data_IF_272971135895
#
_entry.id   IF_272971135895
#
_cell.length_a   1.000
_cell.length_b   1.000
_cell.length_c   1.000
_cell.angle_alpha   90.00
_cell.angle_beta   90.00
_cell.angle_gamma   90.00
#
_symmetry.space_group_name_H-M   'P 1'
#
loop_
_entity.id
_entity.type
_entity.pdbx_description
1 polymer ?
#
# COMPACT_ATOMS: atom_id res chain seq x y z
N UNK A 1 26.77 70.69 -0.36
CA UNK A 1 27.84 70.56 -0.78
C UNK A 1 28.88 69.45 -0.35
N UNK A 2 29.37 68.27 -1.02
CA UNK A 2 30.38 67.56 -1.19
C UNK A 2 31.16 67.13 -0.13
N UNK A 3 31.41 65.63 0.29
CA UNK A 3 32.76 64.92 0.55
C UNK A 3 32.61 63.87 0.51
N UNK A 4 33.74 62.80 -0.51
CA UNK A 4 34.00 61.78 -1.17
C UNK A 4 33.51 60.24 -0.42
N UNK A 5 33.54 59.47 -1.53
CA UNK A 5 34.25 58.79 -2.59
C UNK A 5 35.03 57.50 -1.59
N UNK A 6 34.86 56.74 -2.06
CA UNK A 6 36.03 55.22 -2.10
C UNK A 6 35.29 54.43 -1.97
N UNK A 7 35.10 53.35 -2.56
CA UNK A 7 35.62 52.65 -3.52
C UNK A 7 35.08 51.28 -4.28
N UNK A 8 34.83 51.13 -5.62
CA UNK A 8 34.08 49.83 -6.16
C UNK A 8 35.59 48.99 -6.45
N UNK A 9 35.02 47.93 -6.56
CA UNK A 9 35.30 46.23 -7.33
C UNK A 9 36.90 46.48 -8.29
N UNK A 10 37.56 45.60 -7.73
CA UNK A 10 38.02 44.53 -8.72
C UNK A 10 38.55 43.11 -8.22
N UNK A 11 37.98 42.47 -8.97
CA UNK A 11 38.22 40.92 -9.65
C UNK A 11 39.18 41.00 -9.79
N UNK A 12 40.13 40.22 -9.24
CA UNK A 12 41.83 39.59 -9.73
C UNK A 12 41.26 37.89 -9.38
N UNK A 13 41.57 37.55 -10.93
CA UNK A 13 41.97 36.15 -11.45
C UNK A 13 43.54 36.38 -10.81
N UNK A 14 44.31 35.29 -10.04
CA UNK A 14 45.39 35.00 -10.03
C UNK A 14 45.32 33.89 -9.58
N UNK A 15 45.48 32.90 -9.34
CA UNK A 15 46.02 31.61 -9.16
C UNK A 15 46.05 30.18 -9.29
N UNK A 16 45.85 29.92 -10.17
CA UNK A 16 45.70 28.42 -10.52
C UNK A 16 47.42 27.89 -10.91
N UNK A 17 47.51 27.22 -9.65
CA UNK A 17 48.59 25.97 -10.02
C UNK A 17 48.70 25.50 -8.63
N UNK A 18 48.96 24.53 -8.58
CA UNK A 18 49.97 23.40 -7.54
C UNK A 18 48.95 22.98 -6.51
N UNK A 19 49.01 21.41 -6.22
CA UNK A 19 48.81 20.51 -5.67
C UNK A 19 47.32 20.41 -5.30
N UNK A 20 47.06 18.92 -5.87
CA UNK A 20 46.67 17.69 -5.21
C UNK A 20 44.97 17.65 -4.89
N UNK A 21 44.10 16.49 -6.11
CA UNK A 21 42.44 16.35 -5.64
C UNK A 21 42.54 16.12 -3.99
N UNK A 22 42.06 17.09 -3.31
CA UNK A 22 41.74 17.48 -1.89
C UNK A 22 40.15 17.47 -1.84
N UNK A 23 39.18 16.47 -0.92
CA UNK A 23 37.81 16.87 -0.44
C UNK A 23 37.60 18.30 -0.41
N UNK A 24 36.44 18.55 -0.79
CA UNK A 24 36.15 20.05 -0.82
C UNK A 24 35.87 20.32 0.45
N UNK A 25 37.29 20.69 1.54
CA UNK A 25 36.56 21.34 2.91
C UNK A 25 35.28 22.48 3.16
N UNK A 26 34.78 21.77 3.61
CA UNK A 26 33.44 22.46 3.79
C UNK A 26 33.41 23.51 4.96
N UNK A 27 33.63 24.62 4.63
CA UNK A 27 34.13 25.99 5.44
C UNK A 27 32.81 26.27 6.15
N UNK A 28 32.75 26.27 7.54
CA UNK A 28 31.98 26.18 7.92
C UNK A 28 31.66 28.10 8.62
N UNK A 29 31.18 28.58 8.61
CA UNK A 29 31.21 30.48 8.70
C UNK A 29 30.87 30.05 10.54
N UNK A 30 32.17 30.63 11.33
CA UNK A 30 31.53 30.48 12.54
C UNK A 30 30.66 31.66 12.69
N UNK A 31 29.18 31.55 12.74
CA UNK A 31 28.25 32.12 13.17
C UNK A 31 28.54 32.98 14.38
N UNK A 32 28.05 34.55 14.88
CA UNK A 32 28.36 35.11 15.67
C UNK A 32 27.16 34.88 16.70
N UNK A 33 27.30 35.17 17.80
CA UNK A 33 26.36 34.71 19.39
C UNK A 33 25.24 35.48 18.86
N UNK A 34 25.35 37.13 18.49
CA UNK A 34 24.39 38.02 17.82
C UNK A 34 23.20 37.45 17.18
N UNK A 35 23.97 37.02 16.13
CA UNK A 35 22.75 36.12 15.58
C UNK A 35 21.70 35.26 15.75
N UNK A 36 22.13 34.17 16.82
CA UNK A 36 21.77 33.63 17.20
C UNK A 36 20.29 34.01 18.26
N UNK A 37 21.07 34.98 19.01
CA UNK A 37 19.96 35.80 20.21
C UNK A 37 18.26 36.12 19.19
N UNK A 38 18.56 37.61 17.81
CA UNK A 38 18.04 37.99 17.27
C UNK A 38 17.25 36.88 16.11
N UNK A 39 17.41 35.78 16.44
CA UNK A 39 17.14 34.80 15.66
C UNK A 39 16.14 34.24 16.92
N UNK A 40 16.41 33.51 18.14
CA UNK A 40 15.50 33.40 18.81
C UNK A 40 14.73 34.01 19.36
N UNK A 41 14.67 35.30 19.32
CA UNK A 41 13.96 36.95 19.54
C UNK A 41 12.87 36.81 18.13
N UNK A 42 13.31 36.45 17.22
CA UNK A 42 12.46 36.08 15.82
C UNK A 42 11.79 35.16 15.76
N UNK A 43 12.10 33.84 16.44
CA UNK A 43 11.38 32.45 16.85
C UNK A 43 10.14 32.45 17.78
N UNK A 44 10.60 33.48 18.57
CA UNK A 44 9.19 33.85 19.99
C UNK A 44 8.29 34.67 19.47
N UNK A 45 8.31 34.61 18.59
CA UNK A 45 7.24 35.19 17.76
C UNK A 45 5.96 34.60 16.70
N UNK A 46 6.92 33.30 16.38
CA UNK A 46 6.35 32.13 15.43
C UNK A 46 4.37 32.42 16.00
N UNK A 47 3.71 32.56 15.09
CA UNK A 47 2.11 32.45 15.44
C UNK A 47 2.10 30.94 15.87
N UNK A 48 1.34 30.50 17.06
CA UNK A 48 1.00 28.84 17.67
C UNK A 48 0.20 28.54 16.15
N UNK A 49 0.50 27.08 15.61
CA UNK A 49 0.16 26.55 14.59
C UNK A 49 -1.33 26.33 14.43
N UNK A 50 -2.02 26.97 15.10
CA UNK A 50 -3.64 27.08 15.14
C UNK A 50 -3.92 28.54 14.77
N UNK A 51 -2.91 29.36 14.94
CA UNK A 51 -3.67 30.94 14.65
C UNK A 51 -3.04 31.47 13.56
N UNK A 52 -1.76 30.40 12.76
CA UNK A 52 -1.44 29.88 11.37
C UNK A 52 -2.06 29.34 10.10
N UNK A 53 -2.99 28.15 11.06
CA UNK A 53 -3.75 27.64 10.18
C UNK A 53 -4.73 28.03 10.02
N UNK A 54 -5.56 29.08 10.72
CA UNK A 54 -7.20 30.04 10.85
C UNK A 54 -6.39 31.23 9.82
N UNK A 55 -5.24 31.60 9.87
CA UNK A 55 -4.77 33.12 8.52
C UNK A 55 -5.10 31.73 7.64
N UNK A 56 -4.19 30.94 7.11
CA UNK A 56 -4.32 30.20 5.86
C UNK A 56 -5.72 29.99 5.67
N UNK A 57 -6.74 29.08 6.30
CA UNK A 57 -8.10 29.14 6.10
C UNK A 57 -8.79 30.25 5.92
N UNK A 58 -8.36 31.83 6.52
CA UNK A 58 -9.26 32.71 6.15
C UNK A 58 -8.18 33.69 4.84
N UNK A 59 -7.30 33.44 4.11
CA UNK A 59 -6.71 34.02 2.84
C UNK A 59 -6.82 32.71 2.26
N UNK A 60 -7.22 31.76 2.40
CA UNK A 60 -8.09 30.65 0.98
C UNK A 60 -9.20 30.63 0.66
N UNK A 61 -8.62 31.12 -0.86
CA UNK A 61 -9.69 31.33 -1.91
C UNK A 61 -11.40 30.37 -1.68
N UNK A 62 -12.08 30.17 -2.41
CA UNK A 62 -12.85 28.91 -2.38
C UNK A 62 -12.22 28.07 -3.34
N UNK A 63 -11.71 28.03 -4.37
CA UNK A 63 -11.12 26.97 -5.04
C UNK A 63 -9.76 26.14 -4.17
N UNK A 64 -8.90 26.82 -3.50
CA UNK A 64 -8.09 26.05 -2.38
C UNK A 64 -8.59 25.66 -1.56
N UNK A 65 -10.17 25.74 -0.84
CA UNK A 65 -11.04 24.89 -0.14
C UNK A 65 -11.64 23.98 -0.76
N UNK A 66 -11.89 23.80 -1.76
CA UNK A 66 -12.27 23.08 -2.71
C UNK A 66 -10.95 21.63 -3.07
N UNK A 67 -9.83 22.17 -3.08
CA UNK A 67 -8.63 21.59 -3.32
C UNK A 67 -8.31 20.69 -1.72
N UNK A 68 -8.55 21.14 -0.86
CA UNK A 68 -8.09 21.06 0.40
C UNK A 68 -9.18 19.88 0.67
N UNK A 69 -10.39 20.05 0.34
CA UNK A 69 -11.63 19.20 0.66
C UNK A 69 -11.52 17.67 -0.23
N UNK A 70 -10.99 17.80 -1.68
CA UNK A 70 -11.15 17.35 -2.90
C UNK A 70 -9.41 17.09 -3.39
N UNK A 71 -8.49 16.75 -2.93
CA UNK A 71 -7.70 16.77 -3.56
C UNK A 71 -7.22 16.12 -5.26
N UNK A 72 -8.71 15.28 -5.99
CA UNK A 72 -8.78 15.06 -7.05
C UNK A 72 -8.78 16.20 -7.98
N UNK A 73 -9.18 17.46 -7.77
CA UNK A 73 -9.28 18.79 -8.48
C UNK A 73 -8.09 18.82 -8.74
N UNK A 74 -7.08 18.93 -8.36
CA UNK A 74 -5.86 19.19 -8.48
C UNK A 74 -5.54 18.35 -8.90
N UNK A 75 -4.86 17.34 -9.17
CA UNK A 75 -4.29 16.42 -10.18
C UNK A 75 -5.16 16.48 -11.77
N UNK A 76 -6.71 16.23 -11.45
CA UNK A 76 -7.22 16.69 -12.74
C UNK A 76 -6.77 18.17 -13.42
N UNK A 77 -6.72 18.92 -12.44
CA UNK A 77 -5.95 20.73 -13.34
C UNK A 77 -5.03 20.15 -14.29
N UNK A 78 -3.82 19.63 -13.72
CA UNK A 78 -2.65 19.60 -14.11
C UNK A 78 -2.79 18.09 -15.08
N UNK A 79 -3.77 17.60 -15.13
CA UNK A 79 -3.76 15.89 -16.04
C UNK A 79 -3.23 16.73 -17.49
N UNK A 80 -2.43 15.93 -17.96
CA UNK A 80 -1.93 15.99 -19.58
C UNK A 80 -2.38 14.82 -20.48
N UNK A 81 -3.90 15.20 -20.56
CA UNK A 81 -4.87 14.34 -21.41
C UNK A 81 -4.17 13.42 -22.40
N UNK A 82 -3.11 14.98 -23.42
CA UNK A 82 -2.97 14.11 -24.55
C UNK A 82 -1.71 12.88 -24.91
N UNK A 83 -1.10 13.34 -23.23
CA UNK A 83 0.61 12.23 -23.06
C UNK A 83 0.25 10.66 -22.33
N UNK A 84 -0.81 11.38 -21.13
CA UNK A 84 -1.13 10.52 -20.21
C UNK A 84 -2.00 9.63 -20.33
N UNK A 85 -3.37 9.70 -21.02
CA UNK A 85 -4.61 9.44 -21.17
C UNK A 85 -4.23 7.65 -21.48
N UNK A 86 -3.54 7.72 -22.64
CA UNK A 86 -3.33 6.69 -23.37
C UNK A 86 -2.44 5.24 -22.61
N UNK A 87 -1.47 5.98 -21.77
CA UNK A 87 -0.57 5.34 -20.71
C UNK A 87 -1.36 4.80 -19.45
N UNK A 88 -2.40 5.49 -18.85
CA UNK A 88 -2.80 5.29 -17.68
C UNK A 88 -4.58 4.28 -18.03
N UNK A 89 -4.48 4.79 -19.21
CA UNK A 89 -5.67 3.93 -19.54
C UNK A 89 -5.15 2.45 -19.47
N UNK A 90 -4.30 2.33 -20.38
CA UNK A 90 -3.37 0.86 -20.32
C UNK A 90 -3.04 0.28 -19.14
N UNK A 91 -2.47 1.08 -18.14
CA UNK A 91 -2.05 0.46 -17.26
C UNK A 91 -3.64 0.11 -16.18
N UNK A 92 -4.31 1.11 -16.12
CA UNK A 92 -5.58 1.03 -15.24
C UNK A 92 -6.22 -0.12 -15.95
N UNK A 93 -6.73 -0.70 -17.02
CA UNK A 93 -6.92 -1.80 -17.37
C UNK A 93 -6.36 -3.34 -16.90
N UNK A 94 -4.57 -3.21 -17.00
CA UNK A 94 -3.89 -4.18 -16.83
C UNK A 94 -4.08 -4.29 -15.02
N UNK A 95 -3.89 -3.30 -14.39
CA UNK A 95 -3.97 -3.26 -12.78
C UNK A 95 -5.20 -3.72 -12.82
N UNK A 96 -5.96 -3.71 -12.57
CA UNK A 96 -8.06 -3.91 -12.35
C UNK A 96 -8.06 -5.34 -13.10
N UNK A 97 -7.69 -5.43 -14.09
CA UNK A 97 -7.62 -7.10 -14.65
C UNK A 97 -6.67 -7.84 -13.49
N UNK A 98 -5.89 -7.86 -13.07
CA UNK A 98 -4.68 -8.70 -12.13
C UNK A 98 -6.09 -8.31 -10.62
N UNK A 99 -6.56 -7.15 -10.23
CA UNK A 99 -6.59 -6.68 -8.77
C UNK A 99 -8.10 -7.97 -8.77
N UNK A 100 -8.51 -8.17 -9.93
CA UNK A 100 -10.09 -9.08 -9.37
C UNK A 100 -9.62 -10.28 -9.19
N UNK A 101 -8.58 -11.33 -9.83
CA UNK A 101 -8.11 -12.66 -9.20
C UNK A 101 -7.55 -12.41 -7.76
N UNK A 102 -6.55 -11.61 -7.81
CA UNK A 102 -6.38 -11.14 -7.01
C UNK A 102 -6.90 -11.04 -5.01
N UNK A 103 -8.12 -10.02 -5.42
CA UNK A 103 -8.82 -9.89 -4.49
C UNK A 103 -9.45 -11.49 -3.89
N UNK A 104 -10.01 -11.49 -4.67
CA UNK A 104 -10.85 -12.83 -4.82
C UNK A 104 -10.09 -13.99 -3.88
N UNK A 105 -8.87 -14.22 -4.13
CA UNK A 105 -8.16 -15.32 -3.60
C UNK A 105 -7.72 -14.76 -1.92
N UNK A 106 -7.29 -13.23 -2.11
CA UNK A 106 -7.24 -12.44 -0.01
C UNK A 106 -8.47 -13.17 0.26
N UNK A 107 -10.34 -12.76 0.00
CA UNK A 107 -11.30 -12.87 0.70
C UNK A 107 -11.21 -14.77 1.45
N UNK A 108 -10.39 -15.63 0.11
CA UNK A 108 -10.70 -16.65 0.53
C UNK A 108 -9.49 -17.25 1.87
N UNK A 109 -8.51 -16.48 1.94
CA UNK A 109 -7.72 -16.45 2.88
C UNK A 109 -8.16 -15.89 3.87
N UNK A 110 -8.71 -14.62 3.87
CA UNK A 110 -10.11 -14.27 4.68
C UNK A 110 -10.31 -15.27 5.93
N UNK A 111 -11.45 -16.14 4.95
CA UNK A 111 -12.50 -17.24 5.07
C UNK A 111 -13.62 -16.51 4.85
N UNK A 112 -13.39 -15.63 3.71
CA UNK A 112 -15.04 -14.78 3.30
C UNK A 112 -15.16 -15.46 1.94
N UNK A 113 -16.03 -15.44 1.54
CA UNK A 113 -16.51 -15.15 0.43
C UNK A 113 -15.99 -14.43 -0.74
N UNK A 114 -15.46 -15.12 -2.02
CA UNK A 114 -14.71 -13.93 -2.96
C UNK A 114 -15.55 -12.88 -2.81
N UNK A 115 -16.95 -12.66 -2.99
CA UNK A 115 -17.58 -11.44 -3.25
C UNK A 115 -16.77 -9.84 -2.84
N UNK A 116 -16.78 -10.39 -1.34
CA UNK A 116 -15.76 -9.50 -0.79
C UNK A 116 -14.66 -9.22 -1.01
N UNK A 117 -13.83 -9.97 -1.28
CA UNK A 117 -12.72 -9.67 -2.42
C UNK A 117 -12.61 -8.48 -3.51
N UNK A 118 -14.35 -8.46 -3.96
CA UNK A 118 -14.00 -7.82 -5.08
C UNK A 118 -14.70 -6.57 -4.87
N UNK A 119 -15.54 -6.81 -3.72
CA UNK A 119 -16.19 -5.06 -2.57
C UNK A 119 -14.63 -4.31 -2.32
N UNK A 120 -13.99 -5.51 -1.67
CA UNK A 120 -12.82 -4.77 -0.98
C UNK A 120 -11.51 -4.02 -1.97
N UNK A 121 -11.98 -4.69 -3.31
CA UNK A 121 -11.15 -4.30 -4.46
C UNK A 121 -11.72 -3.05 -5.20
N UNK A 122 -12.97 -2.91 -4.97
CA UNK A 122 -13.85 -1.77 -5.75
C UNK A 122 -13.94 -0.61 -5.21
N UNK A 123 -14.61 -0.73 -3.91
CA UNK A 123 -14.66 1.01 -3.11
C UNK A 123 -13.48 1.25 -2.50
N UNK A 124 -12.74 0.54 -1.97
CA UNK A 124 -11.93 1.45 -1.46
C UNK A 124 -10.54 2.32 -2.78
N UNK A 125 -10.72 1.40 -3.96
CA UNK A 125 -10.30 2.83 -5.24
C UNK A 125 -10.68 3.33 -5.75
N UNK A 126 -11.78 3.42 -5.54
CA UNK A 126 -12.97 4.77 -5.45
C UNK A 126 -13.02 5.41 -4.72
N UNK A 127 -12.73 5.71 -3.55
CA UNK A 127 -12.60 6.40 -2.41
C UNK A 127 -11.23 6.92 -2.38
N UNK A 128 -10.22 6.23 -3.00
CA UNK A 128 -8.98 6.20 -3.18
C UNK A 128 -8.47 7.93 -4.23
N UNK A 129 -9.33 7.09 -5.21
CA UNK A 129 -8.97 8.22 -6.71
C UNK A 129 -9.62 9.42 -5.97
N UNK A 130 -10.40 10.10 -5.08
CA UNK A 130 -10.96 10.98 -4.94
C UNK A 130 -10.58 11.85 -4.23
N UNK A 131 -9.63 10.74 -2.74
CA UNK A 131 -9.21 11.52 -1.94
C UNK A 131 -7.71 11.32 -1.77
N UNK A 132 -7.32 10.55 -2.58
CA UNK A 132 -5.84 10.12 -2.22
C UNK A 132 -4.80 10.91 -3.13
N UNK A 133 -3.63 11.50 -2.40
CA UNK A 133 -3.37 11.93 -2.44
C UNK A 133 -1.90 11.66 -3.67
N UNK A 134 -1.61 10.26 -3.94
CA UNK A 134 -1.04 9.63 -4.85
C UNK A 134 -1.31 9.49 -6.05
N UNK A 135 -0.94 9.73 -7.04
CA UNK A 135 -1.18 9.45 -8.98
C UNK A 135 -0.87 8.03 -8.62
N UNK A 136 -0.20 7.29 -8.55
CA UNK A 136 0.46 5.95 -8.85
C UNK A 136 0.27 4.93 -8.00
N UNK A 137 -0.69 4.70 -6.56
CA UNK A 137 -1.02 4.14 -5.38
C UNK A 137 -2.20 3.64 -6.17
N UNK A 138 -2.24 2.53 -5.88
CA UNK A 138 -3.45 1.54 -6.02
C UNK A 138 -3.87 1.30 -4.54
N UNK A 139 -4.72 1.03 -4.01
CA UNK A 139 -5.21 0.47 -2.94
C UNK A 139 -5.85 -0.89 -2.57
N UNK A 140 -5.96 -1.72 -1.80
CA UNK A 140 -6.67 -2.78 -2.39
C UNK A 140 -6.37 -3.84 -1.37
N UNK A 141 -6.94 -5.22 -1.13
CA UNK A 141 -7.29 -5.32 -0.32
C UNK A 141 -5.31 -6.75 -0.19
N UNK A 142 -4.93 -6.87 1.17
CA UNK A 142 -3.41 -7.67 0.81
C UNK A 142 -3.64 -8.92 1.89
N UNK A 143 -2.99 -9.84 1.58
CA UNK A 143 -2.79 -10.91 1.88
C UNK A 143 -2.81 -11.18 3.26
N UNK A 144 -1.54 -10.24 3.64
CA UNK A 144 -1.27 -10.20 5.15
C UNK A 144 -2.36 -10.34 6.18
N UNK A 145 -3.21 -8.93 5.91
CA UNK A 145 -4.19 -8.18 6.33
C UNK A 145 -4.99 -9.47 6.37
N UNK A 146 -5.46 -10.39 5.13
CA UNK A 146 -6.27 -11.29 5.07
C UNK A 146 -6.16 -12.30 6.20
N UNK A 147 -5.19 -12.97 6.24
CA UNK A 147 -4.69 -13.70 7.18
C UNK A 147 -4.85 -13.65 8.97
N UNK A 148 -4.12 -12.55 9.09
CA UNK A 148 -4.88 -11.80 10.33
C UNK A 148 -6.40 -11.78 10.93
N UNK A 149 -6.77 -11.24 10.00
CA UNK A 149 -8.56 -11.48 10.08
C UNK A 149 -8.64 -12.79 10.04
N UNK A 150 -8.37 -13.62 9.39
CA UNK A 150 -8.82 -15.35 9.53
C UNK A 150 -8.14 -15.64 10.73
N UNK A 151 -7.29 -15.24 11.25
CA UNK A 151 -6.41 -16.14 12.85
C UNK A 151 -7.46 -15.56 13.64
N UNK A 152 -8.05 -14.03 13.40
CA UNK A 152 -8.68 -13.86 14.87
C UNK A 152 -10.11 -14.30 15.13
N UNK A 153 -10.45 -13.83 13.96
CA UNK A 153 -12.36 -14.47 13.54
C UNK A 153 -12.19 -15.85 13.61
N UNK A 154 -11.21 -16.63 13.22
CA UNK A 154 -11.55 -18.41 13.40
C UNK A 154 -11.45 -18.95 14.91
N UNK A 155 -11.12 -17.82 15.71
CA UNK A 155 -10.67 -17.94 17.43
C UNK A 155 -12.07 -17.56 18.15
N UNK A 156 -13.09 -16.72 17.30
CA UNK A 156 -13.96 -16.39 17.93
C UNK A 156 -15.46 -17.46 17.18
N UNK A 157 -15.53 -17.17 16.38
CA UNK A 157 -16.61 -18.23 15.44
C UNK A 157 -15.86 -19.21 14.10
N UNK A 158 -17.11 -19.73 14.09
CA UNK A 158 -17.03 -20.65 12.87
C UNK A 158 -17.28 -19.77 11.40
N UNK A 159 -16.04 -19.82 10.75
CA UNK A 159 -16.35 -19.09 8.99
C UNK A 159 -17.14 -19.17 8.13
N UNK A 160 -18.55 -20.14 8.25
CA UNK A 160 -19.73 -21.03 7.92
C UNK A 160 -20.54 -20.02 8.36
N UNK A 161 -20.06 -18.85 9.76
CA UNK A 161 -21.37 -18.38 10.14
C UNK A 161 -21.89 -17.09 9.34
N UNK A 162 -22.64 -16.61 9.49
CA UNK A 162 -23.09 -15.23 8.95
C UNK A 162 -22.43 -14.12 9.93
N UNK A 163 -22.49 -13.97 11.45
CA UNK A 163 -21.79 -13.97 11.99
C UNK A 163 -20.66 -13.43 11.67
N UNK A 164 -19.71 -14.30 11.20
CA UNK A 164 -17.96 -14.40 10.89
C UNK A 164 -18.09 -12.99 9.68
N UNK A 165 -19.10 -13.00 9.04
CA UNK A 165 -19.15 -11.77 7.92
C UNK A 165 -18.68 -10.38 8.44
N UNK A 166 -20.23 -10.65 9.46
CA UNK A 166 -20.26 -9.33 10.10
C UNK A 166 -19.03 -8.52 11.44
N UNK A 167 -18.58 -9.64 11.95
CA UNK A 167 -17.14 -9.69 12.75
C UNK A 167 -16.15 -8.73 11.79
N UNK A 168 -16.11 -9.75 10.63
CA UNK A 168 -14.85 -8.96 9.10
C UNK A 168 -15.75 -7.10 9.05
N UNK A 169 -16.72 -7.41 8.85
CA UNK A 169 -17.17 -5.94 8.82
C UNK A 169 -16.92 -4.81 9.73
N UNK A 170 -17.09 -5.34 11.19
CA UNK A 170 -17.27 -4.24 12.10
C UNK A 170 -15.61 -4.36 12.70
N UNK A 171 -14.87 -5.21 12.30
CA UNK A 171 -13.13 -5.06 12.66
C UNK A 171 -12.33 -4.19 11.44
N UNK A 172 -13.15 -4.27 10.31
CA UNK A 172 -12.84 -3.29 9.21
C UNK A 172 -13.05 -1.76 9.55
N UNK A 173 -14.38 -1.91 10.10
CA UNK A 173 -14.84 -0.66 10.51
C UNK A 173 -13.96 0.01 11.65
N UNK A 174 -13.73 -1.04 12.66
CA UNK A 174 -12.76 -0.41 13.99
C UNK A 174 -11.44 0.01 13.09
N UNK A 175 -10.74 -0.61 12.34
CA UNK A 175 -9.45 -0.26 11.78
C UNK A 175 -9.38 1.36 11.18
N UNK A 176 -10.44 1.23 10.27
CA UNK A 176 -10.99 2.55 9.58
C UNK A 176 -11.01 3.73 10.89
N UNK A 177 -11.69 3.35 11.52
CA UNK A 177 -11.63 4.75 12.25
C UNK A 177 -10.63 4.74 13.13
N UNK A 178 -9.44 3.92 13.64
CA UNK A 178 -8.44 3.85 14.28
C UNK A 178 -7.49 4.79 13.08
N UNK A 179 -7.30 4.20 11.99
CA UNK A 179 -6.45 5.40 11.04
C UNK A 179 -6.85 6.23 11.10
N UNK A 180 -8.75 6.83 10.57
CA UNK A 180 -8.86 8.22 10.99
C UNK A 180 -8.36 8.92 12.46
N UNK A 181 -8.42 8.26 13.18
CA UNK A 181 -8.11 9.06 14.92
C UNK A 181 -6.37 9.25 14.31
N UNK A 182 -5.39 7.99 13.98
CA UNK A 182 -4.34 8.57 14.02
C UNK A 182 -4.39 9.95 12.94
N UNK A 183 -4.59 9.33 12.21
CA UNK A 183 -4.79 10.83 11.15
C UNK A 183 -5.11 11.92 11.61
N UNK A 184 -6.28 12.10 12.40
CA UNK A 184 -6.70 13.15 12.93
C UNK A 184 -5.77 14.32 14.26
N UNK A 185 -5.20 13.01 15.16
CA UNK A 185 -3.76 13.09 15.66
C UNK A 185 -2.98 13.83 14.82
N UNK A 186 -2.44 13.52 13.76
CA UNK A 186 -1.32 14.06 12.98
C UNK A 186 -0.38 12.83 13.35
N UNK A 187 -0.30 11.44 13.79
CA UNK A 187 0.27 10.50 14.33
C UNK A 187 1.53 9.82 12.83
N UNK A 188 1.17 10.56 11.73
CA UNK A 188 2.15 10.15 10.56
C UNK A 188 3.55 10.77 11.33
N UNK A 189 3.83 11.39 12.20
CA UNK A 189 5.60 11.68 12.45
C UNK A 189 5.62 10.46 13.07
N UNK A 190 4.84 9.31 13.72
CA UNK A 190 5.12 8.52 14.15
C UNK A 190 6.14 7.02 12.88
N UNK A 191 5.73 7.42 12.17
CA UNK A 191 6.51 6.61 10.88
C UNK A 191 7.38 7.05 10.56
N UNK A 192 8.36 8.28 10.95
CA UNK A 192 9.52 8.94 10.59
C UNK A 192 10.73 7.77 11.65
N UNK A 193 9.66 7.12 12.88
CA UNK A 193 10.66 6.15 13.73
C UNK A 193 10.99 4.75 13.08
N UNK A 194 10.57 4.43 12.02
CA UNK A 194 10.20 2.68 11.40
C UNK A 194 11.43 3.00 10.35
N UNK A 195 12.53 1.99 11.06
CA UNK A 195 13.82 2.53 10.11
C UNK A 195 13.43 1.34 9.06
N UNK A 196 14.68 1.56 8.52
CA UNK A 196 14.57 0.36 7.12
C UNK A 196 14.62 -1.30 7.20
N UNK A 197 15.64 -1.16 8.54
CA UNK A 197 15.60 -2.54 8.81
C UNK A 197 14.32 -3.55 9.33
N UNK A 198 13.24 -2.51 10.19
CA UNK A 198 11.95 -2.87 10.12
C UNK A 198 11.13 -3.71 9.07
N UNK A 199 11.17 -2.34 8.31
CA UNK A 199 9.77 -2.84 7.29
C UNK A 199 10.75 -3.61 6.34
N UNK A 200 11.87 -3.82 6.44
CA UNK A 200 13.07 -5.11 5.61
C UNK A 200 12.43 -6.09 6.06
N UNK A 201 12.66 -6.36 7.54
CA UNK A 201 12.63 -7.69 8.28
C UNK A 201 11.32 -8.09 8.55
N UNK A 202 9.83 -6.90 8.56
CA UNK A 202 8.56 -7.35 8.04
C UNK A 202 8.47 -7.41 6.76
N UNK A 203 8.75 -7.02 5.62
CA UNK A 203 8.48 -7.69 4.38
C UNK A 203 9.16 -9.00 4.24
N UNK A 204 10.87 -9.40 4.45
CA UNK A 204 11.26 -10.00 4.30
C UNK A 204 9.84 -11.68 4.94
N UNK A 205 9.30 -11.63 6.11
CA UNK A 205 8.63 -12.14 7.09
C UNK A 205 7.53 -12.67 6.52
N UNK A 206 6.54 -11.15 6.01
CA UNK A 206 5.29 -11.33 5.12
C UNK A 206 5.38 -12.25 3.82
N UNK A 207 6.58 -12.06 2.96
CA UNK A 207 7.02 -12.82 2.10
C UNK A 207 6.81 -13.90 2.22
N UNK A 208 7.43 -14.74 3.29
CA UNK A 208 7.29 -16.34 3.83
C UNK A 208 6.20 -16.75 4.19
N UNK A 209 5.71 -15.75 5.01
CA UNK A 209 4.42 -16.78 6.03
C UNK A 209 3.17 -16.42 4.31
N UNK A 210 3.31 -15.55 3.43
CA UNK A 210 2.37 -15.36 2.49
C UNK A 210 2.82 -16.49 1.25
N UNK A 211 3.58 -16.86 1.47
CA UNK A 211 4.30 -17.82 0.26
C UNK A 211 4.01 -19.32 0.75
N UNK A 212 3.91 -19.51 2.24
CA UNK A 212 3.73 -20.87 3.20
C UNK A 212 2.18 -20.69 2.86
N UNK A 213 1.39 -20.12 2.84
CA UNK A 213 0.10 -19.62 3.23
C UNK A 213 -0.98 -20.37 1.41
N UNK A 214 0.07 -19.93 0.70
CA UNK A 214 -0.13 -20.29 -0.74
C UNK A 214 0.39 -22.09 -1.21
N UNK A 215 1.18 -22.70 -0.81
CA UNK A 215 0.98 -23.82 -0.89
C UNK A 215 -0.06 -24.93 -0.67
N UNK A 216 -1.19 -24.91 0.21
CA UNK A 216 -2.24 -25.25 -0.41
C UNK A 216 -2.49 -25.46 -1.46
N UNK A 217 -2.96 -24.53 -2.13
CA UNK A 217 -3.02 -24.61 -3.41
C UNK A 217 -2.33 -25.50 -4.53
N UNK A 218 -0.95 -25.51 -4.05
CA UNK A 218 -0.40 -26.54 -4.75
C UNK A 218 -0.42 -28.26 -4.60
N UNK A 219 -0.44 -28.57 -3.26
CA UNK A 219 -0.46 -29.86 -2.48
C UNK A 219 -1.84 -30.08 -2.72
N UNK A 220 -2.77 -29.77 -2.89
CA UNK A 220 -4.37 -29.68 -2.92
C UNK A 220 -4.93 -30.47 -2.10
N UNK A 221 -4.75 -30.13 -0.80
CA UNK A 221 -5.12 -30.39 0.12
C UNK A 221 -5.52 -29.13 1.06
N UNK A 222 -6.44 -29.26 2.47
CA UNK A 222 -6.35 -28.33 3.24
C UNK A 222 -5.76 -28.24 4.41
N UNK A 223 -4.38 -26.72 4.38
CA UNK A 223 -3.50 -26.65 5.07
C UNK A 223 -4.59 -25.15 6.26
N UNK A 224 -4.18 -25.46 8.10
CA UNK A 224 -4.61 -24.81 8.63
C UNK A 224 -4.46 -23.33 8.05
N UNK A 225 -5.42 -22.02 8.18
CA UNK A 225 -5.04 -20.67 7.89
C UNK A 225 -4.49 -20.30 9.19
N UNK A 226 -3.47 -19.75 9.27
CA UNK A 226 -2.64 -19.29 10.03
C UNK A 226 -1.82 -17.58 9.76
N UNK A 227 -1.47 -17.11 10.67
CA UNK A 227 -0.65 -15.73 10.63
C UNK A 227 1.28 -16.48 10.81
N UNK A 228 1.00 -17.66 12.25
CA UNK A 228 2.50 -18.54 12.47
C UNK A 228 2.97 -19.44 11.55
N UNK A 229 4.38 -18.87 11.08
CA UNK A 229 4.79 -19.79 10.93
C UNK A 229 4.91 -21.35 11.45
N UNK A 230 5.29 -21.56 11.90
CA UNK A 230 5.46 -22.91 13.05
C UNK A 230 4.49 -23.53 12.73
N UNK A 231 3.04 -23.45 13.34
CA UNK A 231 1.57 -23.69 12.90
C UNK A 231 1.49 -24.79 11.24
N UNK A 232 1.92 -23.40 10.83
CA UNK A 232 2.25 -23.79 9.55
C UNK A 232 2.65 -24.73 8.88
N UNK A 233 3.59 -24.59 9.10
CA UNK A 233 4.45 -25.71 8.84
C UNK A 233 4.30 -27.11 9.10
N UNK A 234 3.74 -27.09 10.29
CA UNK A 234 2.83 -28.58 10.99
C UNK A 234 2.09 -28.78 10.14
N UNK A 235 1.01 -28.02 10.06
CA UNK A 235 0.15 -28.39 9.58
C UNK A 235 0.29 -28.89 7.76
N UNK A 236 1.61 -28.39 7.28
CA UNK A 236 2.00 -29.18 5.66
C UNK A 236 2.23 -30.64 5.80
N UNK A 237 3.29 -30.38 7.04
CA UNK A 237 4.17 -32.06 7.20
C UNK A 237 3.17 -33.09 7.50
N UNK A 238 1.61 -32.61 8.26
CA UNK A 238 0.81 -33.58 8.81
C UNK A 238 0.02 -34.06 7.79
N UNK A 239 0.18 -33.07 6.50
CA UNK A 239 -0.92 -33.43 5.83
C UNK A 239 -0.55 -33.89 4.39
N UNK A 240 0.97 -34.48 4.02
CA UNK A 240 1.42 -34.73 3.00
C UNK A 240 1.26 -35.81 2.59
N UNK A 241 0.60 -36.64 3.35
CA UNK A 241 -0.44 -38.22 2.93
C UNK A 241 -1.24 -37.67 1.82
N UNK A 242 -2.06 -36.39 1.93
CA UNK A 242 -3.10 -36.49 1.69
C UNK A 242 -2.84 -35.31 -0.10
N UNK A 243 -1.31 -35.86 -0.75
CA UNK A 243 -1.01 -34.58 -1.47
C UNK A 243 -1.78 -35.18 -3.06
N UNK A 244 -2.14 -34.10 -3.57
CA UNK A 244 -3.14 -34.43 -5.04
C UNK A 244 -2.35 -34.03 -6.34
N UNK A 245 -1.92 -35.03 -6.80
CA UNK A 245 -0.99 -34.64 -8.01
C UNK A 245 -1.46 -33.36 -9.22
N UNK A 246 -3.10 -33.65 -9.38
CA UNK A 246 -3.80 -32.98 -10.69
C UNK A 246 -3.49 -31.37 -9.89
N UNK A 247 -3.82 -30.69 -8.77
CA UNK A 247 -3.57 -29.39 -8.03
C UNK A 247 -2.32 -28.93 -8.37
N UNK A 248 -1.11 -29.93 -8.18
CA UNK A 248 -0.10 -29.46 -8.10
C UNK A 248 1.04 -28.88 -9.39
N UNK A 249 0.41 -30.32 -10.53
CA UNK A 249 0.97 -30.03 -12.07
C UNK A 249 0.36 -28.65 -12.56
N UNK A 250 -0.96 -28.21 -12.51
CA UNK A 250 -1.02 -27.11 -13.14
C UNK A 250 -1.03 -25.89 -12.45
N UNK A 251 -0.59 -26.02 -11.63
CA UNK A 251 -0.10 -24.73 -10.47
C UNK A 251 1.32 -25.16 -10.81
N UNK A 252 2.37 -25.77 -10.85
CA UNK A 252 3.61 -25.91 -11.23
C UNK A 252 3.80 -25.28 -13.00
N UNK A 253 2.96 -25.87 -13.86
CA UNK A 253 2.60 -25.23 -15.11
C UNK A 253 2.65 -23.97 -14.93
N UNK A 254 1.50 -23.61 -14.42
CA UNK A 254 1.27 -21.93 -14.51
C UNK A 254 2.22 -20.93 -13.52
N UNK A 255 2.90 -21.36 -12.88
CA UNK A 255 4.03 -21.09 -12.34
C UNK A 255 4.91 -20.48 -13.10
N UNK A 256 5.20 -21.92 -13.99
CA UNK A 256 6.64 -21.77 -14.83
C UNK A 256 6.48 -20.73 -16.20
N UNK A 257 4.83 -20.65 -16.82
CA UNK A 257 4.58 -19.85 -17.90
C UNK A 257 4.15 -18.28 -17.28
N UNK A 258 4.02 -18.18 -16.02
CA UNK A 258 4.64 -16.97 -15.43
C UNK A 258 5.85 -16.25 -15.13
N UNK A 259 6.80 -17.12 -15.03
CA UNK A 259 8.44 -16.70 -14.95
C UNK A 259 8.97 -16.49 -16.14
N UNK A 260 8.52 -17.37 -17.38
CA UNK A 260 8.80 -17.23 -18.71
C UNK A 260 8.29 -16.35 -19.13
N UNK A 261 7.17 -16.12 -18.93
CA UNK A 261 6.66 -14.59 -19.30
C UNK A 261 7.53 -12.92 -18.62
N UNK A 262 7.41 -12.86 -17.23
CA UNK A 262 8.32 -12.40 -16.50
C UNK A 262 9.86 -11.99 -17.37
N UNK A 263 10.65 -13.37 -17.39
CA UNK A 263 11.96 -13.44 -18.18
C UNK A 263 11.83 -13.03 -19.52
N UNK A 264 10.59 -12.95 -19.76
CA UNK A 264 10.97 -12.53 -21.77
C UNK A 264 10.43 -11.32 -21.38
N UNK A 265 9.20 -10.71 -20.82
CA UNK A 265 9.58 -9.29 -20.73
C UNK A 265 10.86 -8.52 -20.03
N UNK A 266 11.75 -9.72 -19.37
CA UNK A 266 12.68 -8.29 -18.59
C UNK A 266 13.85 -8.69 -20.00
N UNK A 267 13.91 -9.63 -20.63
CA UNK A 267 14.99 -9.73 -21.46
C UNK A 267 14.53 -8.55 -23.01
N UNK A 268 13.31 -8.51 -23.45
CA UNK A 268 13.06 -7.70 -24.52
C UNK A 268 12.23 -6.56 -24.06
N UNK A 269 12.86 -5.57 -24.90
CA UNK A 269 11.80 -3.95 -24.44
C UNK A 269 10.40 -4.02 -25.01
N UNK A 270 10.52 -4.79 -26.33
CA UNK A 270 9.50 -4.72 -27.04
C UNK A 270 8.05 -5.62 -26.53
N UNK A 271 8.59 -6.58 -25.20
CA UNK A 271 7.95 -7.43 -25.07
C UNK A 271 7.56 -7.02 -23.26
N UNK A 272 7.63 -6.40 -23.54
CA UNK A 272 7.81 -5.60 -21.50
C UNK A 272 6.18 -5.56 -21.17
N UNK A 273 5.30 -5.71 -22.31
CA UNK A 273 3.53 -6.09 -21.78
C UNK A 273 3.60 -6.99 -21.29
N UNK A 274 4.06 -8.39 -22.01
CA UNK A 274 3.93 -9.55 -21.39
C UNK A 274 3.75 -9.88 -19.84
N UNK A 275 4.74 -9.00 -19.33
CA UNK A 275 5.00 -9.03 -17.89
C UNK A 275 3.80 -8.28 -17.70
N UNK A 276 3.28 -7.79 -17.44
CA UNK A 276 2.12 -6.89 -17.18
C UNK A 276 0.52 -7.66 -17.40
N UNK A 277 1.09 -8.87 -18.61
CA UNK A 277 -0.19 -9.06 -19.22
C UNK A 277 -0.05 -10.57 -18.33
N UNK A 278 0.72 -10.77 -17.72
CA UNK A 278 1.11 -12.89 -16.97
C UNK A 278 0.30 -13.30 -16.29
N UNK A 279 -0.34 -12.10 -15.08
CA UNK A 279 -1.66 -12.73 -14.19
C UNK A 279 -2.88 -12.87 -14.73
N UNK A 280 -3.25 -12.38 -16.00
CA UNK A 280 -4.09 -12.16 -16.87
C UNK A 280 -4.47 -13.54 -17.30
N UNK A 281 -2.98 -13.54 -18.35
CA UNK A 281 -3.03 -14.83 -19.54
C UNK A 281 -3.13 -16.20 -18.81
N UNK A 282 -2.52 -16.18 -17.19
CA UNK A 282 -2.74 -17.10 -16.41
C UNK A 282 -4.31 -17.13 -15.76
N UNK A 283 -4.98 -16.31 -15.71
CA UNK A 283 -6.19 -16.40 -15.12
C UNK A 283 -7.25 -16.80 -16.40
N UNK A 284 -7.33 -16.15 -17.43
CA UNK A 284 -7.88 -16.47 -18.71
C UNK A 284 -7.54 -18.33 -19.34
N UNK A 285 -6.63 -18.90 -19.26
CA UNK A 285 -5.60 -20.01 -20.00
C UNK A 285 -6.19 -20.80 -18.56
N UNK A 286 -6.73 -21.08 -17.31
CA UNK A 286 -6.42 -21.27 -16.41
C UNK A 286 -8.24 -21.61 -16.46
N UNK A 287 -9.06 -20.66 -16.63
CA UNK A 287 -10.06 -20.80 -16.39
C UNK A 287 -10.87 -21.73 -17.62
N UNK A 288 -10.18 -21.17 -18.84
CA UNK A 288 -10.60 -22.14 -20.46
C UNK A 288 -10.26 -23.56 -20.01
N UNK A 289 -9.15 -23.60 -19.77
CA UNK A 289 -8.76 -25.17 -19.42
C UNK A 289 -9.80 -26.00 -18.42
N UNK A 290 -10.23 -25.27 -17.44
CA UNK A 290 -11.29 -25.70 -16.02
C UNK A 290 -12.44 -26.01 -16.73
N UNK A 291 -12.97 -25.48 -17.88
CA UNK A 291 -14.16 -24.95 -18.62
C UNK A 291 -14.00 -26.35 -19.56
N UNK A 292 -13.42 -26.48 -20.46
CA UNK A 292 -13.08 -27.87 -21.50
C UNK A 292 -12.52 -28.76 -20.36
N UNK A 293 -11.81 -28.98 -19.87
CA UNK A 293 -11.35 -30.56 -18.95
C UNK A 293 -12.19 -30.80 -18.08
N UNK A 294 -12.78 -29.64 -17.14
CA UNK A 294 -13.82 -29.72 -15.45
C UNK A 294 -12.72 -31.26 -15.24
N UNK A 295 -11.80 -30.73 -14.53
CA UNK A 295 -10.73 -31.78 -13.50
C UNK A 295 -11.59 -31.63 -12.41
N UNK A 296 -12.20 -32.95 -11.34
CA UNK A 296 -12.74 -32.60 -10.35
C UNK A 296 -12.11 -32.41 -9.27
N UNK A 297 -10.64 -32.90 -9.54
CA UNK A 297 -10.03 -32.88 -8.43
C UNK A 297 -9.52 -30.97 -7.78
N UNK A 298 -10.05 -30.30 -8.70
CA UNK A 298 -9.29 -28.55 -8.38
C UNK A 298 -10.55 -27.71 -8.05
N UNK A 299 -10.58 -27.51 -7.03
CA UNK A 299 -11.42 -26.48 -6.17
C UNK A 299 -11.80 -25.22 -7.35
N UNK A 300 -12.77 -25.22 -7.30
CA UNK A 300 -13.17 -23.73 -8.71
C UNK A 300 -13.87 -22.98 -7.67
N UNK A 301 -14.14 -21.85 -7.72
CA UNK A 301 -15.06 -20.70 -6.66
C UNK A 301 -16.25 -20.94 -7.22
N UNK A 302 -16.85 -20.88 -7.82
CA UNK A 302 -18.18 -21.22 -8.12
C UNK A 302 -18.93 -20.07 -8.59
N UNK A 303 -19.78 -20.01 -8.18
CA UNK A 303 -20.60 -19.09 -8.73
C UNK A 303 -20.54 -17.94 -7.57
N UNK A 304 -20.49 -16.58 -8.33
CA UNK A 304 -20.34 -15.15 -7.42
C UNK A 304 -21.49 -14.13 -7.22
N UNK A 305 -22.29 -13.85 -6.59
CA UNK A 305 -23.53 -13.44 -6.58
C UNK A 305 -23.03 -12.28 -7.33
N UNK A 306 -24.36 -11.49 -8.32
CA UNK A 306 -24.38 -10.04 -9.19
C UNK A 306 -25.12 -9.44 -7.64
N UNK A 307 -24.14 -8.05 -7.93
CA UNK A 307 -25.33 -6.87 -7.17
C UNK A 307 -23.87 -5.73 -6.40
N UNK A 308 -23.82 -4.58 -5.89
CA UNK A 308 -23.16 -4.34 -5.34
C UNK A 308 -23.96 -4.62 -4.02
N UNK A 309 -22.58 -4.01 -2.95
CA UNK A 309 -23.08 -4.21 -1.38
C UNK A 309 -24.08 -3.18 -0.82
N UNK A 310 -25.16 -4.14 -0.38
CA UNK A 310 -25.83 -3.59 0.16
C UNK A 310 -25.39 -2.92 1.79
N UNK A 311 -25.67 -1.37 2.18
CA UNK A 311 -25.35 -0.73 2.72
C UNK A 311 -26.24 -1.54 4.10
N UNK A 312 -25.49 -1.97 5.52
CA UNK A 312 -25.58 -2.88 6.34
C UNK A 312 -24.92 -1.74 7.83
N UNK A 313 -25.38 -1.67 8.62
CA UNK A 313 -24.70 -1.47 10.25
C UNK A 313 -24.26 -2.56 10.09
N UNK A 314 -23.09 -2.97 10.88
CA UNK A 314 -22.30 -4.00 11.62
C UNK A 314 -23.04 -4.50 12.93
N UNK A 315 -23.42 -5.71 13.02
CA UNK A 315 -23.92 -6.66 13.96
C UNK A 315 -23.07 -7.22 14.92
N UNK A 316 -22.68 -7.14 16.09
CA UNK A 316 -21.89 -7.67 17.17
C UNK A 316 -20.84 -6.97 17.86
N UNK A 317 -21.32 -6.05 18.21
CA UNK A 317 -20.90 -4.89 19.13
C UNK A 317 -20.43 -5.38 20.35
N UNK A 318 -21.30 -6.45 20.66
CA UNK A 318 -20.91 -6.98 21.81
C UNK A 318 -19.19 -8.07 21.87
N UNK A 319 -18.82 -8.04 20.98
CA UNK A 319 -17.52 -8.54 20.66
C UNK A 319 -16.33 -6.94 20.52
N UNK A 320 -16.65 -6.06 20.53
CA UNK A 320 -15.83 -4.70 20.10
C UNK A 320 -14.77 -4.69 21.43
N UNK A 321 -14.99 -5.07 22.05
CA UNK A 321 -13.77 -5.39 23.29
C UNK A 321 -12.58 -6.54 23.06
N UNK A 322 -13.24 -7.47 22.58
CA UNK A 322 -12.35 -8.49 22.66
C UNK A 322 -11.37 -9.01 20.70
N UNK A 323 -12.24 -7.64 19.72
CA UNK A 323 -11.62 -7.58 18.30
C UNK A 323 -10.89 -5.52 18.38
N UNK A 324 -10.06 -5.45 19.45
CA UNK A 324 -9.84 -4.23 20.16
C UNK A 324 -8.75 -4.20 19.47
N UNK A 325 -7.99 -5.55 20.33
CA UNK A 325 -6.40 -5.64 20.07
C UNK A 325 -5.80 -6.03 18.76
N UNK A 326 -6.70 -6.74 18.02
CA UNK A 326 -6.66 -6.96 16.65
C UNK A 326 -7.01 -5.85 15.39
N UNK A 327 -7.13 -5.00 16.14
CA UNK A 327 -7.97 -3.67 15.09
C UNK A 327 -6.43 -2.97 15.15
N UNK A 328 -6.44 -2.50 16.53
CA UNK A 328 -4.73 -1.86 16.73
C UNK A 328 -3.24 -2.46 16.14
N UNK A 329 -3.70 -3.86 16.29
CA UNK A 329 -2.46 -4.78 15.09
C UNK A 329 -2.77 -4.56 13.94
N UNK A 330 -3.78 -4.69 13.48
CA UNK A 330 -4.43 -4.87 12.00
C UNK A 330 -3.64 -2.99 11.57
N UNK A 331 -4.37 -2.10 12.26
CA UNK A 331 -3.88 -1.02 11.86
C UNK A 331 -2.52 -0.43 12.06
N UNK A 332 -1.68 -1.04 12.78
CA UNK A 332 0.00 -0.84 12.55
C UNK A 332 0.54 -1.49 11.60
N UNK A 333 -0.24 -3.11 11.14
CA UNK A 333 0.22 -3.50 9.88
C UNK A 333 0.16 -2.29 8.46
N UNK A 334 -0.98 -2.43 8.45
CA UNK A 334 -1.57 -1.87 7.08
C UNK A 334 -0.49 -0.39 7.32
N UNK A 335 -0.56 0.34 8.33
CA UNK A 335 0.70 1.83 7.85
C UNK A 335 1.95 1.34 7.53
N UNK A 336 2.57 -0.01 8.66
CA UNK A 336 4.11 -0.46 7.83
C UNK A 336 3.85 -0.45 6.55
N UNK A 337 3.20 -1.58 5.80
CA UNK A 337 2.73 -1.81 4.39
C UNK A 337 2.60 -0.68 3.25
N UNK A 338 1.96 0.28 4.29
CA UNK A 338 1.63 1.59 2.98
C UNK A 338 2.45 1.89 3.14
N UNK A 339 3.75 2.41 4.27
CA UNK A 339 4.75 3.16 4.32
C UNK A 339 5.91 2.41 4.07
N UNK A 340 5.70 1.21 3.60
CA UNK A 340 7.35 0.14 3.28
C UNK A 340 7.28 0.61 1.57
N UNK A 341 5.73 0.30 0.66
CA UNK A 341 5.60 0.57 -0.07
C UNK A 341 5.92 1.91 -1.05
N UNK A 342 4.95 2.96 -0.22
CA UNK A 342 5.54 4.64 -0.68
C UNK A 342 6.95 5.06 -0.19
N UNK A 343 7.77 4.35 0.85
CA UNK A 343 9.08 4.68 1.01
C UNK A 343 9.71 4.50 -0.49
N UNK A 344 9.24 2.88 -0.62
CA UNK A 344 10.55 1.94 -1.68
C UNK A 344 9.95 2.88 -3.14
N UNK A 345 8.38 3.58 -3.55
CA UNK A 345 8.59 4.13 -4.64
C UNK A 345 8.98 5.49 -4.80
N UNK A 346 9.09 6.25 -3.16
CA UNK A 346 9.89 7.69 -3.16
C UNK A 346 11.31 7.40 -3.57
N UNK A 347 12.28 6.59 -3.09
CA UNK A 347 13.28 6.23 -3.09
C UNK A 347 13.39 5.91 -4.67
N UNK A 348 12.60 5.27 -5.31
CA UNK A 348 12.80 4.84 -7.85
C UNK A 348 12.59 5.76 -7.80
N UNK A 349 11.66 6.85 -7.48
CA UNK A 349 10.91 7.95 -8.51
C UNK A 349 11.68 9.67 -8.07
N UNK A 350 12.60 9.26 -6.90
CA UNK A 350 13.10 10.81 -6.13
C UNK A 350 12.28 12.05 -5.81
N UNK A 351 10.79 11.60 -5.18
CA UNK A 351 10.05 12.66 -4.41
C UNK A 351 10.02 12.31 -2.93
N UNK A 352 9.92 13.13 -2.06
CA UNK A 352 9.80 13.37 -0.56
C UNK A 352 8.21 12.77 -0.33
N UNK A 353 7.89 12.12 0.70
CA UNK A 353 6.81 11.59 1.37
C UNK A 353 6.38 12.18 2.43
N UNK A 354 4.64 12.66 2.22
CA UNK A 354 4.43 12.76 3.45
C UNK A 354 3.46 11.90 3.78
N UNK A 355 3.92 11.87 5.25
CA UNK A 355 3.82 10.23 5.92
C UNK A 355 2.55 10.95 6.56
N UNK A 356 1.49 12.20 6.97
CA UNK A 356 0.36 12.49 7.70
C UNK A 356 -0.88 11.96 6.45
N UNK A 357 -0.78 12.77 5.04
CA UNK A 357 -1.67 12.34 4.13
C UNK A 357 -1.66 10.78 3.89
N UNK A 358 -0.17 10.22 3.84
CA UNK A 358 -0.53 8.55 3.26
C UNK A 358 -1.67 8.24 4.47
N UNK A 359 -1.30 8.36 6.01
CA UNK A 359 -2.45 7.90 6.69
C UNK A 359 -3.80 8.12 6.47
N UNK A 360 -4.21 9.42 5.93
CA UNK A 360 -5.26 10.16 6.08
C UNK A 360 -5.67 9.20 4.82
N UNK A 361 -5.25 9.03 3.60
CA UNK A 361 -6.03 8.47 2.18
C UNK A 361 -6.11 6.99 2.51
N UNK A 362 -5.80 6.05 3.45
CA UNK A 362 -5.63 4.76 3.87
C UNK A 362 -6.92 4.77 4.62
N UNK A 363 -7.15 5.13 5.84
CA UNK A 363 -7.93 5.28 6.52
C UNK A 363 -9.29 5.70 6.37
#
# INVERSE_FOLDING_TARGET
>A
MEKSSFASASSGELTAAVYGAGRPVRVIPLRHPLDAAVREAAASSSPSPLSAAMERARAMGPWEWAEAALPCLAWMRSYRWKEDFQADLAAGITVGVMLVPQAMSYAKLAGLHPIYGLYTGFVPLFVYAIFGSSRQLAVGPVALVSLLVSNVLGGIVNSSSELYTELAILLAFMVGILECLMALLRLGWLIRFISHSVISGFTTASAIVIGLSQIKYFLGYSVTRSSKIIPLIESIIAGIDQFSWPPFVMGSAFLVILLIMKKLGKTNKKLRFLRASGPLTAVVLGTLFVKIFRPTAISVVGEIPQGLPSFSIPRGFEHLMSLMPTAILITGVAILESVGIAKALAAKNGYELDSNKEIVNIA
#
